data_IF_602962042540
#
_entry.id   IF_602962042540
#
_cell.length_a   1.000
_cell.length_b   1.000
_cell.length_c   1.000
_cell.angle_alpha   90.00
_cell.angle_beta   90.00
_cell.angle_gamma   90.00
#
_symmetry.space_group_name_H-M   'P 1'
#
loop_
_entity.id
_entity.type
_entity.pdbx_description
1 polymer ?
#
# COMPACT_ATOMS: atom_id res chain seq x y z
N UNK A 1 -0.93 36.99 -13.75
CA UNK A 1 -1.06 36.16 -14.16
C UNK A 1 -0.64 34.69 -13.22
N UNK A 2 -1.23 34.16 -12.23
CA UNK A 2 -0.87 33.24 -11.00
C UNK A 2 -0.19 31.72 -11.64
N UNK A 3 0.63 31.39 -10.67
CA UNK A 3 1.60 30.33 -11.28
C UNK A 3 0.61 29.24 -11.44
N UNK A 4 1.30 28.23 -12.42
CA UNK A 4 0.27 27.01 -12.45
C UNK A 4 0.82 25.54 -11.16
N UNK A 5 1.56 25.94 -10.15
CA UNK A 5 2.17 25.58 -9.19
C UNK A 5 1.30 25.10 -8.12
N UNK A 6 0.27 26.47 -7.74
CA UNK A 6 -0.59 26.05 -6.58
C UNK A 6 -1.53 24.55 -6.39
N UNK A 7 -2.06 24.26 -7.80
CA UNK A 7 -3.17 23.19 -7.47
C UNK A 7 -3.01 21.84 -7.03
N UNK A 8 -1.73 21.79 -6.96
CA UNK A 8 -1.19 20.81 -6.58
C UNK A 8 -1.06 20.19 -5.14
N UNK A 9 -1.44 21.14 -4.19
CA UNK A 9 -1.11 21.48 -2.39
C UNK A 9 -2.19 20.64 -2.06
N UNK A 10 -3.25 20.51 -2.80
CA UNK A 10 -4.55 20.01 -2.46
C UNK A 10 -4.80 18.16 -2.24
N UNK A 11 -4.11 17.45 -3.16
CA UNK A 11 -3.92 15.94 -3.26
C UNK A 11 -2.92 15.78 -2.18
N UNK A 12 -2.87 14.55 -1.50
CA UNK A 12 -1.35 14.53 -1.05
C UNK A 12 -0.67 13.24 -1.61
N UNK A 13 -0.95 13.30 -2.66
CA UNK A 13 -0.05 12.32 -3.74
C UNK A 13 0.00 12.64 -4.95
N UNK A 14 1.12 12.83 -4.94
CA UNK A 14 1.82 13.45 -6.61
C UNK A 14 1.46 12.42 -7.80
N UNK A 15 0.72 13.07 -8.58
CA UNK A 15 0.02 12.44 -10.03
C UNK A 15 1.73 12.06 -10.66
N UNK A 16 2.20 10.64 -10.83
CA UNK A 16 3.26 10.69 -10.97
C UNK A 16 2.87 9.47 -11.75
N UNK A 17 2.61 10.01 -13.31
CA UNK A 17 3.04 8.15 -14.46
C UNK A 17 2.97 6.81 -14.48
N UNK A 18 2.60 5.93 -14.33
CA UNK A 18 2.31 4.72 -14.86
C UNK A 18 2.88 3.92 -14.36
N UNK A 19 3.79 4.02 -13.48
CA UNK A 19 5.30 2.97 -13.15
C UNK A 19 4.86 1.95 -12.48
N UNK A 20 4.59 0.50 -13.55
CA UNK A 20 4.12 -0.57 -12.80
C UNK A 20 4.87 -1.39 -11.76
N UNK A 21 5.56 -0.52 -11.03
CA UNK A 21 6.09 -0.64 -9.60
C UNK A 21 6.47 0.18 -8.40
N UNK A 22 5.36 0.92 -8.68
CA UNK A 22 4.57 1.91 -7.67
C UNK A 22 4.54 0.96 -6.37
N UNK A 23 5.24 1.32 -5.03
CA UNK A 23 4.55 0.63 -4.17
C UNK A 23 3.56 2.04 -2.98
N UNK A 24 3.12 1.83 -2.26
CA UNK A 24 2.54 2.77 -1.09
C UNK A 24 3.13 2.16 -0.01
N UNK A 25 4.06 2.41 0.81
CA UNK A 25 4.71 1.95 2.27
C UNK A 25 3.34 3.18 3.45
N UNK A 26 3.32 2.23 4.14
CA UNK A 26 2.21 2.65 5.54
C UNK A 26 2.94 2.29 6.18
N UNK A 27 3.86 3.26 7.35
CA UNK A 27 4.72 2.86 8.46
C UNK A 27 3.66 2.98 9.19
N UNK A 28 4.16 2.25 10.91
CA UNK A 28 3.28 2.44 12.20
C UNK A 28 2.79 3.82 12.36
N UNK A 29 3.49 4.42 11.97
CA UNK A 29 3.33 6.43 12.32
C UNK A 29 2.30 6.50 11.81
N UNK A 30 1.52 6.43 10.82
CA UNK A 30 0.59 6.44 9.42
C UNK A 30 1.70 7.33 8.75
N UNK A 31 2.30 7.81 8.17
CA UNK A 31 3.30 8.85 7.31
C UNK A 31 3.52 8.34 6.08
N UNK A 32 2.29 7.70 5.09
CA UNK A 32 2.50 6.94 3.86
C UNK A 32 3.32 7.72 3.33
N UNK A 33 3.93 6.87 1.88
CA UNK A 33 4.88 7.48 1.19
C UNK A 33 5.23 6.46 0.08
N UNK A 34 4.99 6.93 -1.28
CA UNK A 34 5.05 6.32 -2.84
C UNK A 34 6.69 5.77 -2.68
N UNK A 35 7.09 4.42 -2.90
CA UNK A 35 8.19 4.18 -3.25
C UNK A 35 8.38 3.41 -4.61
N UNK A 36 9.25 3.01 -5.20
CA UNK A 36 9.71 2.80 -6.78
C UNK A 36 10.68 1.00 -5.69
N UNK A 37 9.71 0.22 -5.49
CA UNK A 37 10.63 -1.25 -5.08
C UNK A 37 10.43 -1.92 -6.01
N UNK A 38 11.67 -2.68 -6.58
CA UNK A 38 11.85 -3.60 -7.00
C UNK A 38 11.94 -4.53 -5.97
N UNK A 39 11.04 -5.97 -6.81
CA UNK A 39 11.14 -7.02 -6.50
C UNK A 39 11.95 -7.44 -5.64
N UNK A 40 13.11 -7.68 -5.63
CA UNK A 40 14.63 -8.14 -4.67
C UNK A 40 14.48 -6.91 -3.72
N UNK A 41 14.00 -6.06 -4.06
CA UNK A 41 13.88 -5.35 -2.31
C UNK A 41 13.03 -5.52 -1.48
N UNK A 42 11.48 -6.10 -2.31
CA UNK A 42 10.56 -6.08 -1.57
C UNK A 42 11.23 -7.75 -0.34
N UNK A 43 11.39 -8.53 -1.36
CA UNK A 43 11.96 -9.94 -0.68
C UNK A 43 12.76 -9.62 0.68
N UNK A 44 13.80 -8.77 -0.17
CA UNK A 44 14.54 -8.66 1.30
C UNK A 44 14.06 -8.31 2.57
N UNK A 45 13.06 -6.68 2.13
CA UNK A 45 12.39 -6.32 3.29
C UNK A 45 11.46 -7.08 4.19
N UNK A 46 10.30 -7.70 3.30
CA UNK A 46 9.30 -8.16 4.06
C UNK A 46 9.50 -9.53 3.98
N UNK A 47 10.70 -10.25 3.48
CA UNK A 47 11.25 -11.86 3.86
C UNK A 47 10.24 -12.96 3.02
N UNK A 48 9.66 -12.06 2.22
CA UNK A 48 8.69 -13.28 1.24
C UNK A 48 9.25 -13.86 0.13
N UNK A 49 8.92 -14.54 -0.24
CA UNK A 49 9.61 -15.63 -1.52
C UNK A 49 9.00 -14.66 -2.80
N UNK A 50 10.01 -15.16 -3.50
CA UNK A 50 9.37 -14.49 -5.21
C UNK A 50 8.26 -15.20 -5.89
N UNK A 51 7.68 -15.98 -5.05
CA UNK A 51 6.43 -16.76 -5.30
C UNK A 51 5.02 -15.98 -4.70
N UNK A 52 5.60 -15.72 -3.54
CA UNK A 52 4.42 -15.28 -2.88
C UNK A 52 3.91 -13.70 -3.31
N UNK A 53 5.06 -13.13 -4.08
CA UNK A 53 4.74 -11.56 -4.24
C UNK A 53 4.42 -11.78 -5.79
N UNK A 54 4.19 -13.03 -6.53
CA UNK A 54 3.45 -13.48 -7.77
C UNK A 54 1.96 -13.14 -7.42
N UNK A 55 2.00 -13.60 -6.25
CA UNK A 55 0.62 -13.30 -5.94
C UNK A 55 -0.07 -12.34 -5.69
N UNK A 56 0.65 -10.74 -6.10
CA UNK A 56 0.12 -9.60 -6.15
C UNK A 56 0.37 -8.88 -7.44
N UNK A 57 0.88 -10.02 -8.52
CA UNK A 57 0.84 -9.17 -9.88
C UNK A 57 -0.53 -9.60 -11.06
N UNK A 58 -0.64 -8.06 -11.77
CA UNK A 58 -2.23 -7.74 -11.73
C UNK A 58 -2.60 -8.85 -13.55
N UNK A 59 -1.62 -9.56 -13.70
CA UNK A 59 -1.58 -10.15 -14.74
C UNK A 59 -1.96 -11.46 -14.72
N UNK A 60 -2.36 -11.66 -13.07
CA UNK A 60 -2.42 -13.31 -13.30
C UNK A 60 -3.64 -13.15 -12.27
N UNK A 61 -4.88 -14.28 -12.60
CA UNK A 61 -6.29 -13.93 -12.66
C UNK A 61 -6.11 -15.12 -10.48
N UNK A 62 -6.13 -14.58 -9.74
CA UNK A 62 -5.74 -15.60 -8.63
C UNK A 62 -7.25 -15.39 -7.89
N UNK A 63 -7.98 -16.24 -7.13
CA UNK A 63 -8.70 -16.07 -6.15
C UNK A 63 -8.05 -15.44 -4.70
N UNK A 64 -9.22 -14.93 -4.05
CA UNK A 64 -8.97 -14.31 -2.77
C UNK A 64 -7.68 -15.37 -2.03
N UNK A 65 -6.97 -14.31 -1.19
CA UNK A 65 -5.64 -14.75 -0.71
C UNK A 65 -5.80 -14.96 0.39
N UNK A 66 -5.28 -14.95 1.71
CA UNK A 66 -4.00 -14.55 2.37
C UNK A 66 -3.27 -15.87 2.98
N UNK A 67 -1.94 -15.04 2.84
CA UNK A 67 -0.83 -15.85 2.89
C UNK A 67 -0.23 -15.46 3.91
N UNK A 68 -0.03 -16.92 5.33
CA UNK A 68 0.92 -16.34 6.22
C UNK A 68 2.41 -16.71 5.87
N UNK A 69 3.13 -15.68 6.09
CA UNK A 69 4.51 -16.17 6.29
C UNK A 69 5.38 -15.65 7.64
N UNK A 70 6.36 -16.18 8.01
CA UNK A 70 7.23 -16.21 9.24
C UNK A 70 6.84 -14.49 9.59
N UNK A 71 7.41 -13.55 8.36
CA UNK A 71 7.62 -12.17 8.85
C UNK A 71 6.80 -11.52 8.13
N UNK A 72 5.62 -11.79 7.53
CA UNK A 72 4.64 -10.88 7.01
C UNK A 72 3.61 -11.65 6.44
N UNK A 73 2.44 -11.10 6.33
CA UNK A 73 1.32 -11.78 6.06
C UNK A 73 1.05 -10.98 4.46
N UNK A 74 1.02 -12.08 3.36
CA UNK A 74 0.57 -11.11 2.03
C UNK A 74 -1.14 -11.32 1.77
N UNK A 75 -1.71 -10.45 1.25
CA UNK A 75 -3.06 -10.59 1.18
C UNK A 75 -3.19 -10.20 -0.07
N UNK A 76 -4.42 -10.74 -0.84
CA UNK A 76 -5.00 -10.42 -2.23
C UNK A 76 -6.45 -10.83 -2.12
N UNK A 77 -7.45 -9.61 -1.85
CA UNK A 77 -8.33 -9.62 -2.10
C UNK A 77 -8.96 -8.75 -3.30
N UNK A 78 -10.71 -8.77 -3.93
CA UNK A 78 -10.91 -8.64 -4.91
C UNK A 78 -10.38 -6.97 -5.23
N UNK A 79 -10.55 -6.27 -4.29
CA UNK A 79 -9.63 -4.79 -4.66
C UNK A 79 -8.68 -4.36 -3.57
N UNK A 80 -8.47 -5.31 -3.00
CA UNK A 80 -6.98 -4.86 -1.99
C UNK A 80 -6.01 -6.29 -2.17
N UNK A 81 -4.74 -5.17 -2.19
CA UNK A 81 -3.56 -6.36 -2.17
C UNK A 81 -2.86 -5.85 -1.34
N UNK A 82 -1.92 -6.17 -0.44
CA UNK A 82 -1.24 -5.97 0.59
C UNK A 82 -0.10 -6.74 0.95
N UNK A 83 0.99 -6.13 1.68
CA UNK A 83 1.88 -7.22 2.28
C UNK A 83 2.20 -5.87 3.84
N UNK A 84 1.31 -7.13 4.07
CA UNK A 84 1.67 -6.79 6.10
C UNK A 84 2.69 -6.45 6.54
N UNK A 85 3.54 -6.36 7.10
CA UNK A 85 4.67 -6.56 8.25
C UNK A 85 4.19 -6.01 9.35
N UNK A 86 5.61 -5.99 10.68
CA UNK A 86 5.62 -5.64 11.82
C UNK A 86 5.56 -4.43 11.99
N UNK A 87 6.47 -4.20 11.29
CA UNK A 87 6.55 -2.35 11.01
C UNK A 87 6.07 -1.50 10.22
N UNK A 88 5.26 -1.89 8.99
CA UNK A 88 4.89 -1.03 8.02
C UNK A 88 3.50 -2.07 6.84
N UNK A 89 3.00 -1.68 6.18
CA UNK A 89 2.17 -2.14 5.01
C UNK A 89 2.47 -1.59 3.76
N UNK A 90 2.99 -2.59 2.77
CA UNK A 90 2.79 -2.43 1.53
C UNK A 90 1.89 -2.64 0.34
N UNK A 91 1.61 -1.52 -0.28
CA UNK A 91 0.42 -1.71 -1.19
C UNK A 91 0.67 -1.46 -2.76
N UNK A 92 0.61 -2.74 -3.46
CA UNK A 92 0.97 -2.01 -4.83
C UNK A 92 0.14 -1.46 -5.60
N UNK A 93 0.83 -0.45 -6.67
CA UNK A 93 -0.31 0.32 -7.77
C UNK A 93 -1.19 1.36 -6.75
N UNK A 94 -0.51 1.97 -6.03
CA UNK A 94 -1.69 3.54 -5.32
C UNK A 94 -2.25 3.95 -6.35
N UNK A 95 -2.45 3.85 -7.29
CA UNK A 95 -3.52 4.95 -8.43
C UNK A 95 -4.67 4.61 -8.57
N UNK A 96 -4.35 3.09 -8.06
CA UNK A 96 -6.22 2.66 -8.36
C UNK A 96 -7.10 3.37 -7.46
N UNK A 97 -8.16 4.05 -8.10
CA UNK A 97 -8.83 4.81 -6.87
C UNK A 97 -10.17 3.87 -5.96
N UNK A 98 -10.35 2.83 -5.92
CA UNK A 98 -10.97 1.55 -4.69
C UNK A 98 -9.65 1.80 -4.24
N UNK A 99 -8.31 2.05 -3.77
CA UNK A 99 -7.80 1.90 -2.75
C UNK A 99 -8.17 2.94 -1.94
N UNK A 100 -8.36 4.36 -2.15
CA UNK A 100 -8.35 5.40 -1.92
C UNK A 100 -8.78 5.24 -0.35
N UNK A 101 -10.38 4.70 -0.26
CA UNK A 101 -11.20 4.99 0.98
C UNK A 101 -10.03 3.56 1.87
N UNK A 102 -9.72 2.79 1.04
CA UNK A 102 -8.29 1.78 2.29
C UNK A 102 -7.59 2.25 2.91
N UNK A 103 -6.59 3.03 1.99
CA UNK A 103 -5.46 3.98 2.58
C UNK A 103 -5.97 5.33 3.64
N UNK A 104 -6.71 5.49 3.38
CA UNK A 104 -7.69 6.54 4.72
C UNK A 104 -7.84 5.90 6.03
N UNK A 105 -8.72 4.78 5.31
CA UNK A 105 -9.29 4.05 6.52
C UNK A 105 -7.88 3.69 7.73
N UNK A 106 -6.69 3.43 6.90
CA UNK A 106 -5.62 2.41 7.29
C UNK A 106 -5.17 3.76 8.26
N UNK A 107 -4.58 4.59 7.36
CA UNK A 107 -4.24 5.78 8.40
C UNK A 107 -4.73 5.87 9.27
N UNK A 108 -6.31 6.70 9.48
CA UNK A 108 -7.07 6.62 10.78
C UNK A 108 -6.82 5.68 11.85
N UNK A 109 -6.64 4.28 11.04
CA UNK A 109 -6.47 3.33 12.19
C UNK A 109 -5.59 3.13 13.07
N UNK A 110 -4.34 3.74 12.14
CA UNK A 110 -3.04 3.43 12.94
C UNK A 110 -2.80 4.86 13.88
N UNK A 111 -3.30 6.41 13.50
CA UNK A 111 -3.12 7.19 14.31
C UNK A 111 -3.94 7.76 15.50
N UNK A 112 -5.24 6.10 15.57
CA UNK A 112 -6.01 6.13 16.64
C UNK A 112 -6.75 7.03 16.52
N UNK A 113 -7.63 7.70 15.35
CA UNK A 113 -8.53 9.03 15.26
C UNK A 113 -9.74 7.85 14.68
N UNK A 114 -9.87 6.44 15.23
CA UNK A 114 -11.19 5.71 15.18
C UNK A 114 -11.20 6.08 16.76
N UNK A 115 -12.15 6.97 16.75
CA UNK A 115 -12.83 7.31 18.47
C UNK A 115 -12.71 6.81 18.95
N UNK A 116 -11.74 6.55 20.07
CA UNK A 116 -12.56 5.93 21.68
C UNK A 116 -13.61 5.60 21.30
N UNK A 117 -14.07 4.22 21.29
CA UNK A 117 -15.22 3.44 21.68
C UNK A 117 -14.61 3.33 23.15
N UNK A 118 -15.37 3.85 23.87
CA UNK A 118 -15.67 4.40 25.51
C UNK A 118 -17.06 2.42 25.38
N UNK A 119 -16.40 1.90 26.34
CA UNK A 119 -17.56 0.45 26.73
C UNK A 119 -18.84 1.30 27.33
#
# INVERSE_FOLDING_TARGET
MQDPVELNRSIPFPIQTKRKKAWLIVPENGDSNIEDLGKHLIMRRTGISAHDLRVLDPDLSYTSTILRRERAIVVRLEHIKAIITAAEILVPNPIDPTLESFVWNLKCSLLGLKGTRKI
#
